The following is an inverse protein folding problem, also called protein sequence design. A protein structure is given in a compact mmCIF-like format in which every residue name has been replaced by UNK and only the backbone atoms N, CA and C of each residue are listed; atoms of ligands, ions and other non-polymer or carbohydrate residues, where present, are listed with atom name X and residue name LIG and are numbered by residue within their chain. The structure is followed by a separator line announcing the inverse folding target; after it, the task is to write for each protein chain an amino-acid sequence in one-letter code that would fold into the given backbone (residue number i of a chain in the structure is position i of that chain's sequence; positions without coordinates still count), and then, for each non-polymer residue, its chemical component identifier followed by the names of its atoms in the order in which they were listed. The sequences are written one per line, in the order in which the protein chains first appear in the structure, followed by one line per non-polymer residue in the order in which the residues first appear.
data_IF_824601140654
#
_entry.id   IF_824601140654
#
_cell.length_a   1.000
_cell.length_b   1.000
_cell.length_c   1.000
_cell.angle_alpha   90.00
_cell.angle_beta   90.00
_cell.angle_gamma   90.00
#
_symmetry.space_group_name_H-M   'P 1'
#
loop_
_entity.id
_entity.type
_entity.pdbx_description
1 polymer ?
#
# COMPACT_ATOMS: atom_id res chain seq x y z
N UNK A 1 -1.30 -24.47 -2.01
CA UNK A 1 -2.28 -23.46 -1.30
C UNK A 1 -2.46 -22.36 -2.02
N UNK A 2 -3.88 -21.40 -1.61
CA UNK A 2 -4.02 -19.87 -2.53
C UNK A 2 -3.48 -18.63 -1.72
N UNK A 3 -2.64 -18.05 -2.24
CA UNK A 3 -2.28 -16.84 -1.95
C UNK A 3 -3.50 -15.72 -1.31
N UNK A 4 -3.42 -15.08 -0.17
CA UNK A 4 -4.65 -14.67 0.35
C UNK A 4 -4.86 -13.28 -0.67
N UNK A 5 -5.38 -12.77 -0.86
CA UNK A 5 -5.94 -11.21 -1.77
C UNK A 5 -4.66 -10.42 -1.29
N UNK A 6 -4.31 -9.80 -2.95
CA UNK A 6 -2.86 -8.93 -2.83
C UNK A 6 -3.64 -7.63 -1.44
N UNK A 7 -5.36 -6.85 -2.04
CA UNK A 7 -5.67 -6.36 -1.24
C UNK A 7 -5.73 -6.12 -0.12
N UNK A 8 -5.96 -7.22 0.98
CA UNK A 8 -6.37 -7.79 2.09
C UNK A 8 -4.92 -7.24 2.71
N UNK A 9 -3.94 -7.97 1.96
CA UNK A 9 -1.99 -7.89 2.18
C UNK A 9 -1.67 -6.15 2.10
N UNK A 10 -2.41 -5.30 1.15
CA UNK A 10 -1.58 -4.11 1.34
C UNK A 10 -2.73 -3.40 2.47
N UNK A 11 -4.17 -3.87 3.07
CA UNK A 11 -4.77 -3.18 3.91
C UNK A 11 -4.12 -3.28 5.21
N UNK A 12 -3.94 -4.46 5.54
CA UNK A 12 -2.93 -5.03 6.73
C UNK A 12 -2.20 -4.37 6.50
N UNK A 13 -1.13 -4.19 5.62
CA UNK A 13 0.47 -3.43 5.94
C UNK A 13 0.06 -1.95 6.21
N UNK A 14 -0.92 -1.59 5.58
CA UNK A 14 -1.20 -0.31 5.91
C UNK A 14 -1.41 0.18 8.06
N UNK A 15 -2.43 -1.04 8.15
CA UNK A 15 -3.10 -0.79 9.42
C UNK A 15 -1.58 -0.92 10.42
N UNK A 16 -0.68 -1.83 10.25
CA UNK A 16 0.48 -2.71 10.77
C UNK A 16 1.30 -1.07 10.79
N UNK A 17 1.86 -0.58 9.90
CA UNK A 17 2.89 0.89 9.54
C UNK A 17 2.31 1.83 10.22
N UNK A 18 0.82 1.89 10.55
CA UNK A 18 0.25 3.25 11.48
C UNK A 18 0.26 3.28 12.65
N UNK A 19 0.20 1.49 12.96
CA UNK A 19 0.10 1.41 14.66
C UNK A 19 1.90 1.33 15.03
N UNK A 20 2.61 1.02 14.09
CA UNK A 20 4.25 1.20 14.44
C UNK A 20 4.71 2.68 14.60
N UNK A 21 4.30 3.59 13.92
CA UNK A 21 4.30 4.90 13.76
C UNK A 21 3.62 5.78 15.02
N UNK A 22 3.38 4.91 15.49
CA UNK A 22 2.29 5.71 16.84
C UNK A 22 2.83 4.88 18.09
N UNK A 23 3.50 3.84 17.97
CA UNK A 23 4.53 3.27 19.10
C UNK A 23 5.37 3.85 19.88
N UNK A 24 5.12 3.95 21.33
CA UNK A 24 6.23 5.16 21.41
C UNK A 24 7.54 4.71 21.35
N UNK A 25 7.86 3.09 21.45
CA UNK A 25 9.38 2.48 21.36
C UNK A 25 9.55 2.68 19.85
N UNK A 26 8.91 2.88 19.16
CA UNK A 26 9.14 3.44 17.41
C UNK A 26 9.69 5.05 17.61
N UNK A 27 9.07 5.75 18.36
CA UNK A 27 9.05 7.21 18.40
C UNK A 27 10.39 7.26 19.62
N UNK A 28 10.86 6.43 20.17
CA UNK A 28 12.30 6.49 21.02
C UNK A 28 13.58 5.73 20.37
N UNK A 29 13.11 5.47 18.88
CA UNK A 29 14.41 5.21 18.12
C UNK A 29 15.22 6.20 17.95
N UNK A 30 16.63 6.20 18.58
CA UNK A 30 17.43 7.00 18.04
C UNK A 30 18.11 6.58 16.90
N UNK A 31 17.31 6.41 15.59
CA UNK A 31 17.69 5.71 14.27
C UNK A 31 17.34 6.49 13.27
N UNK A 32 18.18 7.09 12.41
CA UNK A 32 17.90 7.64 11.05
C UNK A 32 18.28 6.55 9.60
N UNK A 33 16.88 5.85 9.48
CA UNK A 33 17.12 5.10 7.78
C UNK A 33 17.22 6.76 6.94
N UNK A 34 17.55 5.91 5.81
CA UNK A 34 18.09 6.20 4.29
C UNK A 34 16.31 6.24 4.02
N UNK A 35 15.15 5.74 4.50
CA UNK A 35 13.67 4.98 4.69
C UNK A 35 12.87 4.97 5.59
N UNK A 36 12.28 6.11 5.38
CA UNK A 36 10.92 6.30 6.81
C UNK A 36 10.07 5.69 6.56
N UNK A 37 9.25 5.57 7.56
CA UNK A 37 7.95 4.65 8.03
C UNK A 37 6.82 5.68 6.72
N UNK A 38 7.10 6.93 6.35
CA UNK A 38 6.02 7.42 5.65
C UNK A 38 6.42 7.10 4.39
N UNK A 39 7.90 6.90 3.93
CA UNK A 39 8.04 6.27 2.54
C UNK A 39 7.06 4.87 2.39
N UNK A 40 7.33 3.80 3.44
CA UNK A 40 6.67 2.88 3.28
C UNK A 40 5.30 2.99 3.08
N UNK A 41 4.58 3.69 4.05
CA UNK A 41 3.24 4.29 3.56
C UNK A 41 3.40 4.68 2.31
N UNK A 42 3.49 5.54 1.70
CA UNK A 42 3.38 5.91 0.47
C UNK A 42 3.68 4.58 -0.72
N UNK A 43 4.54 3.70 -0.47
CA UNK A 43 4.63 2.61 -1.50
C UNK A 43 3.62 1.78 -1.22
N UNK A 44 2.80 1.77 -0.17
CA UNK A 44 1.72 0.91 -0.17
C UNK A 44 0.40 1.56 -0.53
N UNK A 45 0.72 2.91 -0.60
CA UNK A 45 -0.68 3.22 -1.30
C UNK A 45 -0.71 3.80 -3.17
N UNK A 46 0.67 3.95 -3.61
CA UNK A 46 1.22 2.98 -4.86
C UNK A 46 0.39 2.07 -5.19
N UNK A 47 1.06 1.11 -4.32
CA UNK A 47 0.47 -0.17 -4.39
C UNK A 47 -1.02 -0.35 -4.62
N UNK A 48 -1.85 -0.14 -3.81
CA UNK A 48 -3.15 0.03 -3.87
C UNK A 48 -3.82 0.04 -5.10
N UNK A 49 -3.51 1.82 -5.08
CA UNK A 49 -3.83 2.49 -6.51
C UNK A 49 -3.42 2.15 -7.68
N UNK A 50 -2.25 1.16 -8.25
CA UNK A 50 -1.58 0.64 -9.13
C UNK A 50 -3.17 -0.76 -9.16
N UNK A 51 -3.39 -1.15 -8.05
CA UNK A 51 -4.05 -2.46 -8.28
C UNK A 51 -5.80 -2.45 -8.27
N UNK A 52 -6.38 -1.28 -8.12
CA UNK A 52 -7.78 -0.65 -8.08
C UNK A 52 -7.49 -0.04 -9.34
N UNK A 53 -6.62 0.37 -10.35
CA UNK A 53 -6.73 1.03 -11.77
C UNK A 53 -6.49 -0.14 -12.43
N UNK A 54 -5.56 -1.33 -12.32
CA UNK A 54 -5.76 -2.52 -12.55
C UNK A 54 -6.79 -3.44 -12.87
N UNK A 55 -7.61 -3.08 -12.14
CA UNK A 55 -9.22 -3.53 -11.82
C UNK A 55 -10.35 -2.50 -12.87
N UNK A 56 -10.05 -1.92 -13.35
CA UNK A 56 -11.00 -1.06 -14.33
C UNK A 56 -11.07 -1.91 -15.38
N UNK A 57 -12.04 -2.27 -15.68
CA UNK A 57 -12.25 -2.83 -17.43
C UNK A 57 -11.87 -1.45 -18.62
N UNK A 58 -11.45 -2.35 -19.24
CA UNK A 58 -10.83 -1.76 -20.35
C UNK A 58 -11.83 -1.20 -21.23
N UNK A 59 -12.34 -0.05 -20.90
CA UNK A 59 -13.71 0.59 -21.79
C UNK A 59 -12.94 0.47 -23.02
N UNK A 60 -12.87 -0.28 -24.31
CA UNK A 60 -12.69 -0.56 -25.36
C UNK A 60 -13.56 0.55 -26.05
N UNK A 61 -13.31 1.80 -26.47
CA UNK A 61 -14.61 2.90 -27.32
C UNK A 61 -14.75 2.03 -28.69
N UNK A 62 -16.44 1.69 -28.66
CA UNK A 62 -16.48 0.74 -30.05
C UNK A 62 -16.25 1.81 -30.92
N UNK A 63 -15.63 1.41 -32.25
CA UNK A 63 -15.38 2.26 -33.04
C UNK A 63 -16.50 2.18 -34.09
N UNK A 64 -17.34 3.34 -34.19
CA UNK A 64 -18.38 3.37 -34.79
C UNK A 64 -18.42 3.69 -36.40
N UNK A 65 -18.24 2.24 -37.13
CA UNK A 65 -18.41 1.85 -38.23
C UNK A 65 -19.87 1.79 -38.97
#
# INVERSE_FOLDING_TARGET
MSHPNLHTLIDAAQLIIEEIAKHPDYQALDYQPDLTIVDAQTALCYSKCELESNQQPLIIPKASM
#
